data_IF_229370301186
#
_entry.id   IF_229370301186
#
_cell.length_a   1.000
_cell.length_b   1.000
_cell.length_c   1.000
_cell.angle_alpha   90.00
_cell.angle_beta   90.00
_cell.angle_gamma   90.00
#
_symmetry.space_group_name_H-M   'P 1'
#
loop_
_entity.id
_entity.type
_entity.pdbx_description
1 polymer ?
#
# COMPACT_ATOMS: atom_id res chain seq x y z
N UNK A 1 -7.33 -24.17 14.84
CA UNK A 1 -6.81 -22.50 15.15
C UNK A 1 -5.50 -22.97 13.60
N UNK A 2 -5.94 -21.92 12.67
CA UNK A 2 -4.84 -21.67 11.70
C UNK A 2 -3.89 -21.11 12.31
N UNK A 3 -2.70 -21.42 12.12
CA UNK A 3 -1.10 -21.24 12.41
C UNK A 3 -0.56 -19.92 11.67
N UNK A 4 -0.64 -18.84 12.52
CA UNK A 4 -0.17 -17.39 12.04
C UNK A 4 1.05 -17.78 11.83
N UNK A 5 1.52 -17.60 10.03
CA UNK A 5 2.85 -17.41 9.51
C UNK A 5 3.26 -16.43 9.45
N UNK A 6 4.69 -16.10 9.27
CA UNK A 6 5.35 -14.36 8.93
C UNK A 6 5.51 -13.82 10.08
N UNK A 7 5.33 -12.04 10.05
CA UNK A 7 5.57 -11.19 11.01
C UNK A 7 4.11 -11.56 11.87
N UNK A 8 4.63 -11.54 12.96
CA UNK A 8 3.34 -11.33 14.51
C UNK A 8 4.24 -10.28 15.37
N UNK A 9 2.74 -9.79 15.75
CA UNK A 9 2.87 -9.31 17.25
C UNK A 9 2.38 -10.20 17.93
N UNK A 10 2.75 -10.53 19.48
CA UNK A 10 2.10 -11.07 20.84
C UNK A 10 1.96 -9.18 21.66
N UNK A 11 0.86 -9.49 22.16
CA UNK A 11 0.17 -8.57 23.25
C UNK A 11 -0.77 -9.20 24.10
N UNK A 12 0.07 -9.02 25.17
CA UNK A 12 -0.34 -9.47 27.11
C UNK A 12 -0.46 -8.03 27.67
N UNK A 13 -1.98 -7.74 28.72
CA UNK A 13 -2.26 -6.65 29.68
C UNK A 13 -2.49 -7.31 30.89
N UNK A 14 -2.32 -7.06 31.28
CA UNK A 14 -2.41 -7.48 32.75
C UNK A 14 -3.14 -6.20 34.13
N UNK A 15 -4.36 -6.10 34.02
CA UNK A 15 -4.90 -5.01 34.49
C UNK A 15 -4.34 -4.88 36.35
N UNK A 16 -4.36 -6.19 36.95
CA UNK A 16 -3.79 -6.25 37.97
C UNK A 16 -2.50 -6.13 38.55
N UNK A 17 -1.24 -6.51 37.75
CA UNK A 17 -0.07 -6.58 37.67
C UNK A 17 0.22 -4.94 37.20
N UNK A 18 -0.24 -4.66 36.23
CA UNK A 18 0.14 -3.14 35.60
C UNK A 18 0.97 -3.36 34.64
N UNK A 19 1.32 -4.45 34.80
CA UNK A 19 1.79 -5.47 33.54
C UNK A 19 1.31 -5.29 31.66
N UNK A 20 2.52 -4.56 31.36
CA UNK A 20 1.93 -4.94 29.48
C UNK A 20 3.27 -5.45 28.94
N UNK A 21 3.14 -6.60 27.76
CA UNK A 21 4.34 -7.46 26.94
C UNK A 21 3.60 -7.11 25.93
N UNK A 22 4.56 -6.66 25.29
CA UNK A 22 4.93 -6.40 23.54
C UNK A 22 6.00 -7.17 22.97
N UNK A 23 5.81 -8.05 22.14
CA UNK A 23 7.05 -8.73 21.12
C UNK A 23 6.32 -8.82 19.92
N UNK A 24 7.26 -8.57 19.43
CA UNK A 24 7.17 -8.41 17.86
C UNK A 24 8.46 -8.95 16.60
N UNK A 25 8.09 -10.21 16.27
CA UNK A 25 9.29 -10.68 15.45
C UNK A 25 8.30 -11.87 14.33
N UNK A 26 9.08 -12.49 14.21
CA UNK A 26 8.88 -13.94 13.23
C UNK A 26 8.08 -14.86 14.48
N UNK A 27 6.88 -15.29 13.98
CA UNK A 27 6.04 -16.31 14.47
C UNK A 27 6.82 -17.54 15.16
N UNK A 28 7.60 -18.10 14.44
CA UNK A 28 8.68 -19.22 15.22
C UNK A 28 9.43 -18.62 16.48
N UNK A 29 10.11 -17.43 16.44
CA UNK A 29 10.46 -16.81 17.57
C UNK A 29 10.03 -16.19 18.56
N UNK A 30 8.96 -15.68 17.76
CA UNK A 30 7.59 -15.38 19.06
C UNK A 30 6.64 -16.75 19.87
N UNK A 31 6.89 -17.66 19.19
CA UNK A 31 6.20 -18.41 19.98
C UNK A 31 7.18 -19.22 20.72
N UNK A 32 8.68 -19.03 20.51
CA UNK A 32 9.55 -19.99 21.41
C UNK A 32 9.62 -18.81 22.48
N UNK A 33 9.72 -17.42 22.58
CA UNK A 33 9.96 -16.62 23.68
C UNK A 33 8.55 -16.77 24.61
N UNK A 34 7.08 -16.48 23.99
CA UNK A 34 6.10 -16.57 24.52
C UNK A 34 6.29 -17.83 25.90
N UNK A 35 6.70 -18.61 25.04
CA UNK A 35 6.80 -20.10 25.69
C UNK A 35 7.98 -20.32 27.07
N UNK A 36 9.20 -19.74 26.71
CA UNK A 36 9.72 -19.19 27.14
C UNK A 36 9.49 -18.68 28.68
N UNK A 37 8.79 -17.20 28.44
CA UNK A 37 7.92 -16.79 29.23
C UNK A 37 6.92 -17.07 30.25
N UNK A 38 6.40 -18.24 29.72
CA UNK A 38 5.60 -19.08 30.55
C UNK A 38 4.00 -17.90 30.28
N UNK A 39 4.19 -17.52 29.12
CA UNK A 39 3.06 -16.40 28.62
C UNK A 39 2.08 -17.50 27.93
N UNK A 40 2.03 -18.17 27.65
CA UNK A 40 1.12 -19.20 26.95
C UNK A 40 -0.34 -19.28 27.19
N UNK A 41 -1.30 -18.52 26.35
CA UNK A 41 -3.07 -18.38 26.57
C UNK A 41 -3.31 -17.72 27.17
N UNK A 42 -2.31 -16.67 27.66
CA UNK A 42 -2.58 -15.49 28.03
C UNK A 42 -2.61 -14.17 27.17
N UNK A 43 -1.74 -14.02 26.24
CA UNK A 43 -1.64 -13.28 25.43
C UNK A 43 -2.52 -13.43 23.83
N UNK A 44 -2.46 -12.20 23.21
CA UNK A 44 -2.93 -12.26 22.04
C UNK A 44 -1.99 -12.38 20.82
N UNK A 45 -2.02 -12.93 19.80
CA UNK A 45 -0.91 -13.26 18.65
C UNK A 45 -1.83 -12.63 17.53
N UNK A 46 -1.34 -11.17 17.04
CA UNK A 46 -1.73 -10.60 15.50
C UNK A 46 -0.93 -10.20 14.62
N UNK A 47 -1.04 -10.84 13.41
CA UNK A 47 -0.03 -10.75 12.32
C UNK A 47 0.37 -9.03 12.34
N UNK A 48 1.43 -9.08 12.09
CA UNK A 48 1.75 -7.41 11.79
C UNK A 48 1.78 -7.25 10.33
N UNK A 49 0.82 -6.41 10.13
CA UNK A 49 1.01 -6.14 8.34
C UNK A 49 1.68 -5.68 7.67
N UNK A 50 2.67 -6.24 6.74
CA UNK A 50 3.38 -6.20 6.06
C UNK A 50 2.84 -4.81 5.00
N UNK A 51 3.49 -4.84 4.00
CA UNK A 51 2.94 -3.15 3.65
C UNK A 51 1.88 -3.79 2.96
N UNK A 52 0.60 -3.50 2.98
CA UNK A 52 -0.50 -3.45 2.13
C UNK A 52 -0.25 -2.69 0.94
N UNK A 53 0.29 -3.03 0.30
CA UNK A 53 0.10 -3.24 -1.66
C UNK A 53 -1.42 -2.88 -1.53
N UNK A 54 -1.99 -1.73 -2.03
CA UNK A 54 -2.90 -0.85 -2.38
C UNK A 54 -3.24 -1.57 -3.53
N UNK A 55 -4.55 -3.14 -3.19
CA UNK A 55 -4.84 -3.72 -4.21
C UNK A 55 -6.06 -2.58 -4.52
N UNK A 56 -6.36 -1.39 -5.54
CA UNK A 56 -7.86 -1.48 -5.36
C UNK A 56 -8.33 -2.00 -6.60
N UNK A 57 -8.81 -3.54 -5.90
CA UNK A 57 -9.63 -4.54 -6.59
C UNK A 57 -11.18 -4.21 -6.13
N UNK A 58 -11.43 -3.84 -6.83
CA UNK A 58 -13.28 -3.49 -7.14
C UNK A 58 -13.29 -5.08 -7.95
N UNK A 59 -13.68 -5.67 -6.61
CA UNK A 59 -14.73 -6.95 -7.04
C UNK A 59 -13.43 -7.58 -7.39
N UNK A 60 -12.07 -8.01 -7.12
CA UNK A 60 -11.19 -9.40 -7.99
C UNK A 60 -10.88 -10.10 -6.59
N UNK A 61 -11.49 -11.25 -6.39
CA UNK A 61 -10.35 -12.44 -5.41
C UNK A 61 -9.20 -12.54 -5.88
N UNK A 62 -8.15 -12.04 -5.21
CA UNK A 62 -7.01 -12.15 -5.80
C UNK A 62 -6.34 -13.60 -5.13
N UNK A 63 -6.33 -14.48 -4.72
CA UNK A 63 -6.51 -15.89 -4.15
C UNK A 63 -5.12 -15.46 -3.57
N UNK A 64 -4.43 -15.63 -1.85
CA UNK A 64 -3.31 -15.89 -1.71
C UNK A 64 -2.15 -16.62 -2.21
N UNK A 65 -1.30 -16.23 -2.95
CA UNK A 65 -0.40 -16.69 -3.10
C UNK A 65 0.72 -17.02 -1.98
N UNK A 66 0.55 -18.15 -1.41
CA UNK A 66 1.66 -19.08 -1.08
C UNK A 66 2.88 -19.21 -2.28
N UNK A 67 3.76 -18.66 -1.88
CA UNK A 67 5.39 -19.40 -2.36
C UNK A 67 5.14 -20.78 -3.64
N UNK A 68 4.54 -20.67 -4.69
CA UNK A 68 4.58 -21.47 -5.57
C UNK A 68 6.06 -21.26 -6.41
N UNK A 69 6.93 -22.38 -5.62
CA UNK A 69 8.35 -22.38 -6.49
C UNK A 69 8.10 -22.31 -7.31
N UNK A 70 9.37 -21.20 -7.63
CA UNK A 70 10.27 -21.51 -9.55
C UNK A 70 8.88 -22.28 -10.42
N UNK A 71 7.75 -21.64 -11.22
CA UNK A 71 7.50 -21.77 -12.44
C UNK A 71 8.04 -20.79 -13.17
N UNK A 72 9.08 -20.74 -13.86
CA UNK A 72 9.30 -20.17 -14.80
C UNK A 72 9.08 -19.14 -15.16
N UNK A 73 8.68 -17.45 -14.35
CA UNK A 73 8.36 -16.60 -15.13
C UNK A 73 9.15 -16.29 -16.05
N UNK A 74 8.57 -16.27 -17.48
CA UNK A 74 9.02 -16.18 -18.59
C UNK A 74 9.05 -14.36 -18.95
N UNK A 75 9.63 -14.03 -18.58
CA UNK A 75 9.70 -12.72 -18.86
C UNK A 75 9.50 -11.95 -20.08
N UNK A 76 9.42 -12.76 -21.20
CA UNK A 76 8.75 -12.98 -22.60
C UNK A 76 7.17 -12.59 -22.47
N UNK A 77 6.21 -12.52 -21.06
CA UNK A 77 4.72 -12.42 -21.19
C UNK A 77 4.86 -11.41 -20.61
N UNK A 78 5.50 -10.44 -19.58
CA UNK A 78 5.07 -9.24 -19.26
C UNK A 78 4.86 -8.23 -20.54
N UNK A 79 5.59 -8.33 -21.35
CA UNK A 79 5.32 -7.42 -22.50
C UNK A 79 4.89 -7.45 -23.67
N UNK A 80 3.99 -8.90 -23.24
CA UNK A 80 2.52 -8.88 -24.26
C UNK A 80 1.65 -7.79 -23.97
N UNK A 81 0.97 -6.85 -24.67
CA UNK A 81 -0.21 -6.39 -24.83
C UNK A 81 -1.11 -7.36 -24.55
N UNK A 82 -2.35 -6.79 -23.38
CA UNK A 82 -3.44 -7.59 -23.13
C UNK A 82 -4.57 -7.83 -24.43
N UNK A 83 -4.89 -9.13 -24.81
CA UNK A 83 -5.64 -9.35 -26.10
C UNK A 83 -6.20 -8.61 -26.22
N UNK A 84 -7.67 -7.63 -25.46
CA UNK A 84 -8.22 -6.95 -25.81
C UNK A 84 -8.22 -5.59 -24.77
N UNK A 85 -7.83 -4.74 -25.66
CA UNK A 85 -7.61 -3.06 -25.25
C UNK A 85 -7.99 -2.19 -26.23
N UNK A 86 -9.43 -3.05 -26.55
CA UNK A 86 -10.32 -2.04 -27.26
C UNK A 86 -9.73 -1.76 -29.07
N UNK A 87 -10.30 -1.04 -29.48
CA UNK A 87 -9.80 -0.39 -30.54
C UNK A 87 -8.80 0.71 -30.12
N UNK A 88 -7.80 0.76 -31.23
CA UNK A 88 -6.38 1.34 -30.95
C UNK A 88 -7.16 3.32 -30.80
N UNK A 89 -6.75 4.36 -30.35
CA UNK A 89 -6.86 5.28 -29.77
C UNK A 89 -6.73 6.24 -30.88
N UNK A 90 -7.44 6.53 -31.43
CA UNK A 90 -6.98 7.99 -32.74
C UNK A 90 -6.34 8.69 -32.74
N UNK A 91 -5.42 8.99 -32.94
CA UNK A 91 -4.56 10.87 -32.21
C UNK A 91 -5.08 11.89 -32.79
N UNK A 92 -6.31 11.29 -33.70
CA UNK A 92 -6.63 12.95 -34.32
C UNK A 92 -8.05 13.45 -33.63
N UNK A 93 -8.76 13.07 -32.30
CA UNK A 93 -9.21 13.37 -31.30
C UNK A 93 -8.34 14.61 -30.64
N UNK A 94 -7.16 14.51 -30.44
CA UNK A 94 -6.38 15.09 -29.19
C UNK A 94 -6.56 16.73 -29.80
N UNK A 95 -7.29 17.33 -29.27
CA UNK A 95 -7.40 18.72 -29.23
C UNK A 95 -5.59 19.49 -29.28
N UNK A 96 -5.17 19.97 -29.97
CA UNK A 96 -3.87 20.49 -30.34
C UNK A 96 -3.99 21.88 -29.68
N UNK A 97 -4.01 21.88 -28.09
CA UNK A 97 -3.65 23.04 -27.26
C UNK A 97 -2.45 23.82 -27.58
N UNK A 98 -1.92 24.23 -28.72
CA UNK A 98 -0.96 25.32 -28.90
C UNK A 98 -1.40 26.96 -27.97
N UNK A 99 -0.22 26.75 -26.41
CA UNK A 99 -0.11 28.06 -26.09
C UNK A 99 0.97 29.06 -26.57
N UNK A 100 0.68 29.87 -27.22
CA UNK A 100 2.44 30.29 -27.71
C UNK A 100 2.80 30.91 -26.30
N UNK A 101 4.33 30.71 -26.54
CA UNK A 101 4.93 31.11 -24.79
C UNK A 101 5.52 32.27 -25.23
N UNK A 102 4.95 32.81 -23.92
CA UNK A 102 4.75 34.42 -23.57
C UNK A 102 3.29 35.22 -23.16
N UNK A 103 2.16 34.47 -23.74
CA UNK A 103 1.20 35.31 -23.86
C UNK A 103 0.71 35.04 -22.22
N UNK A 104 1.24 34.43 -21.39
CA UNK A 104 0.69 34.13 -19.65
C UNK A 104 1.13 35.71 -19.18
N UNK A 105 0.08 36.52 -19.12
CA UNK A 105 0.00 37.65 -17.96
C UNK A 105 -0.57 37.49 -16.86
N UNK A 106 0.93 36.86 -15.37
CA UNK A 106 0.15 36.47 -14.29
C UNK A 106 -0.64 37.46 -13.33
N UNK A 107 -0.15 38.98 -13.67
CA UNK A 107 -0.73 39.64 -13.36
C UNK A 107 -2.38 39.94 -13.60
N UNK A 108 -2.99 39.51 -14.86
CA UNK A 108 -4.05 39.56 -15.23
C UNK A 108 -4.89 38.23 -14.70
N UNK A 109 -4.17 37.64 -14.57
CA UNK A 109 -5.38 35.89 -14.24
C UNK A 109 -4.64 36.04 -11.90
N UNK A 110 -4.37 36.46 -11.76
CA UNK A 110 -4.36 36.68 -10.17
C UNK A 110 -5.21 37.47 -10.04
N UNK A 111 -5.47 39.18 -10.93
CA UNK A 111 -6.70 39.68 -10.53
C UNK A 111 -8.15 38.99 -10.84
N UNK A 112 -8.31 38.16 -12.17
CA UNK A 112 -9.20 37.45 -12.51
C UNK A 112 -9.58 36.20 -10.84
N UNK A 113 -8.93 36.03 -10.52
CA UNK A 113 -8.86 34.92 -9.07
C UNK A 113 -8.88 35.70 -8.13
N UNK A 114 -8.88 36.82 -7.96
CA UNK A 114 -9.25 38.21 -6.87
C UNK A 114 -8.45 37.90 -5.85
N UNK A 115 -6.83 37.73 -6.39
CA UNK A 115 -5.90 37.81 -5.34
C UNK A 115 -4.89 38.79 -6.15
N UNK A 116 -4.96 40.09 -4.85
CA UNK A 116 -4.58 41.58 -5.29
C UNK A 116 -2.84 40.94 -4.53
N UNK A 117 -2.04 41.53 -5.23
CA UNK A 117 -0.53 41.63 -4.62
C UNK A 117 -0.03 42.77 -3.29
N UNK A 118 0.11 42.21 -2.95
CA UNK A 118 0.82 43.18 -1.19
C UNK A 118 1.40 43.83 -1.53
N UNK A 119 0.93 45.04 -1.19
CA UNK A 119 1.42 46.71 -1.76
C UNK A 119 2.41 46.70 -0.20
N UNK A 120 4.06 47.14 -0.03
CA UNK A 120 4.09 47.07 0.67
C UNK A 120 4.14 48.94 1.71
N UNK A 121 3.70 48.82 2.94
CA UNK A 121 3.43 50.39 3.49
C UNK A 121 5.01 51.62 3.00
#
# INVERSE_FOLDING_TARGET
MAELRGQVRYRFRSDEHDVKVLIEGSSSWVKKTVAELGLEGVGRMMPIASEMRATNTSGIEIPDYEDAESEDFDETKLDQKPLDMGPTPDPSRIPIVRRPIGQLNLVEELEKIGLQVPVRP
#
